data_IF_516170402519
#
_entry.id   IF_516170402519
#
_cell.length_a   1.000
_cell.length_b   1.000
_cell.length_c   1.000
_cell.angle_alpha   90.00
_cell.angle_beta   90.00
_cell.angle_gamma   90.00
#
_symmetry.space_group_name_H-M   'P 1'
#
loop_
_entity.id
_entity.type
_entity.pdbx_description
1 polymer ?
#
# COMPACT_ATOMS: atom_id res chain seq x y z
N UNK A 1 -15.50 10.30 -5.81
CA UNK A 1 -14.52 9.51 -5.61
C UNK A 1 -13.13 9.99 -7.24
N UNK A 2 -12.21 10.38 -6.06
CA UNK A 2 -10.85 10.82 -6.78
C UNK A 2 -10.95 9.28 -7.89
N UNK A 3 -10.68 9.81 -9.41
CA UNK A 3 -10.28 8.53 -9.89
C UNK A 3 -8.49 9.16 -10.01
N UNK A 4 -7.70 7.82 -9.43
CA UNK A 4 -6.32 8.07 -9.66
C UNK A 4 -5.77 7.10 -10.60
N UNK A 5 -5.23 7.54 -11.64
CA UNK A 5 -4.76 6.47 -12.89
C UNK A 5 -4.14 5.00 -12.07
N UNK A 6 -3.60 4.30 -12.82
CA UNK A 6 -2.69 3.20 -12.68
C UNK A 6 -1.37 3.73 -13.77
N UNK A 7 -0.26 3.76 -12.73
CA UNK A 7 0.85 3.99 -13.38
C UNK A 7 1.61 2.49 -14.19
N UNK A 8 1.62 2.36 -15.44
CA UNK A 8 2.56 1.05 -16.21
C UNK A 8 3.59 0.98 -16.05
N UNK A 9 4.53 -0.09 -15.17
CA UNK A 9 5.61 -0.56 -14.46
C UNK A 9 7.03 0.41 -15.82
N UNK A 10 6.44 0.57 -16.98
CA UNK A 10 7.66 0.99 -18.36
C UNK A 10 7.43 2.50 -18.08
N UNK A 11 6.48 3.05 -17.77
CA UNK A 11 6.61 4.51 -17.11
C UNK A 11 7.24 5.02 -16.21
N UNK A 12 7.61 4.12 -15.21
CA UNK A 12 8.34 4.55 -14.01
C UNK A 12 9.68 4.13 -13.86
N UNK A 13 10.72 5.48 -14.67
CA UNK A 13 12.23 5.77 -14.53
C UNK A 13 12.88 6.13 -13.63
N UNK A 14 12.64 6.53 -11.95
CA UNK A 14 13.30 6.18 -11.04
C UNK A 14 13.23 4.15 -10.49
N UNK A 15 14.46 4.09 -10.50
CA UNK A 15 14.79 2.74 -10.59
C UNK A 15 14.39 2.28 -8.69
N UNK A 16 14.53 3.03 -7.82
CA UNK A 16 14.16 2.43 -6.71
C UNK A 16 12.85 2.31 -6.92
N UNK A 17 11.72 3.13 -7.41
CA UNK A 17 10.29 3.31 -7.73
C UNK A 17 10.29 2.23 -8.42
N UNK A 18 10.59 1.50 -9.26
CA UNK A 18 10.57 0.48 -10.54
C UNK A 18 10.68 -0.73 -9.42
N UNK A 19 12.23 -0.67 -8.96
CA UNK A 19 11.69 -2.29 -8.04
C UNK A 19 11.03 -2.02 -7.09
N UNK A 20 10.37 -1.30 -6.25
CA UNK A 20 9.08 -1.72 -5.48
C UNK A 20 7.86 -2.43 -6.09
N UNK A 21 7.60 -1.14 -7.64
CA UNK A 21 6.44 -1.86 -8.21
C UNK A 21 6.26 -3.34 -8.96
N UNK A 22 7.85 -3.53 -9.34
CA UNK A 22 7.75 -5.31 -9.81
C UNK A 22 8.26 -5.94 -8.70
N UNK A 23 8.97 -5.77 -7.75
CA UNK A 23 8.91 -6.16 -6.35
C UNK A 23 7.12 -7.19 -6.01
N UNK A 24 6.51 -5.68 -5.81
CA UNK A 24 4.69 -6.19 -5.71
C UNK A 24 4.16 -6.65 -6.77
N UNK A 25 4.58 -6.75 -7.98
CA UNK A 25 4.00 -7.28 -9.33
C UNK A 25 4.41 -8.59 -9.04
N UNK A 26 5.94 -9.43 -8.63
CA UNK A 26 6.28 -10.72 -8.44
C UNK A 26 5.79 -11.03 -7.33
N UNK A 27 5.13 -10.91 -6.11
CA UNK A 27 4.86 -11.09 -4.60
C UNK A 27 3.58 -10.68 -4.74
N UNK A 28 3.19 -10.33 -4.94
CA UNK A 28 1.29 -9.83 -5.32
C UNK A 28 0.95 -9.52 -4.07
N UNK A 29 1.88 -8.72 -2.90
CA UNK A 29 1.80 -8.53 -1.63
C UNK A 29 3.28 -7.17 -1.70
N UNK A 30 2.78 -5.45 -1.33
CA UNK A 30 1.58 -5.13 -1.52
C UNK A 30 1.05 -5.48 -2.83
N UNK A 31 -0.44 -5.43 -3.21
CA UNK A 31 -0.85 -5.74 -3.93
C UNK A 31 -0.85 -4.73 -5.25
N UNK A 32 -0.24 -5.20 -6.55
CA UNK A 32 0.50 -4.07 -7.99
C UNK A 32 -0.78 -3.46 -7.87
N UNK A 33 -1.91 -3.26 -7.74
CA UNK A 33 -2.43 -1.95 -7.85
C UNK A 33 -2.33 -0.45 -7.56
N UNK A 34 -2.08 -1.06 -5.90
CA UNK A 34 -1.79 0.07 -5.14
C UNK A 34 -1.16 0.52 -4.97
N UNK A 35 0.19 -0.59 -5.56
CA UNK A 35 1.62 0.40 -5.79
C UNK A 35 1.65 1.29 -7.03
N UNK A 36 0.69 0.79 -8.10
CA UNK A 36 1.30 1.74 -9.35
C UNK A 36 -0.02 2.65 -9.15
N UNK A 37 -0.73 2.92 -8.19
CA UNK A 37 -1.09 4.31 -7.32
C UNK A 37 -0.21 5.27 -6.84
N UNK A 38 0.66 4.61 -5.71
CA UNK A 38 1.47 4.95 -5.33
C UNK A 38 2.61 5.75 -6.37
N UNK A 39 2.66 5.00 -7.42
CA UNK A 39 4.18 5.59 -8.35
C UNK A 39 3.84 6.80 -8.79
N UNK A 40 2.69 7.36 -8.51
CA UNK A 40 2.52 8.72 -9.20
C UNK A 40 3.68 9.64 -8.49
N UNK A 41 3.64 9.31 -6.93
CA UNK A 41 4.86 10.64 -6.27
C UNK A 41 5.75 9.43 -5.16
N UNK A 42 7.15 9.26 -5.83
CA UNK A 42 8.19 8.90 -4.76
C UNK A 42 7.78 9.22 -3.38
N UNK A 43 7.56 9.94 -2.42
CA UNK A 43 7.64 9.85 -1.38
C UNK A 43 6.71 9.05 -0.63
N UNK A 44 5.24 9.35 -1.41
CA UNK A 44 4.38 8.32 -0.96
C UNK A 44 4.54 7.03 -0.89
N UNK A 45 5.45 6.76 -2.62
CA UNK A 45 5.77 5.24 -2.69
C UNK A 45 6.21 4.25 -1.82
N UNK A 46 7.56 5.43 -1.48
CA UNK A 46 8.56 4.90 -0.30
C UNK A 46 8.16 4.80 1.04
N UNK A 47 6.91 5.98 1.43
CA UNK A 47 6.42 5.62 2.98
C UNK A 47 5.66 4.53 3.29
N UNK A 48 5.44 4.36 2.42
CA UNK A 48 4.45 2.59 2.55
C UNK A 48 5.26 1.46 2.35
N UNK A 49 5.83 1.54 1.56
CA UNK A 49 7.08 0.40 1.65
C UNK A 49 7.76 0.17 2.01
N UNK A 50 8.45 1.13 3.48
CA UNK A 50 9.01 1.02 3.87
C UNK A 50 8.61 0.63 5.50
N UNK A 51 7.49 1.79 5.89
CA UNK A 51 6.85 1.46 6.87
C UNK A 51 5.84 -0.10 6.82
N UNK A 52 5.90 -0.70 5.60
CA UNK A 52 5.55 -2.17 5.63
C UNK A 52 6.54 -3.23 5.79
N UNK A 53 7.68 -2.83 5.64
CA UNK A 53 8.76 -3.84 6.07
C UNK A 53 9.34 -3.31 7.38
N UNK A 54 9.60 -2.29 8.01
CA UNK A 54 9.77 -1.59 9.28
C UNK A 54 8.49 -2.88 10.40
N UNK A 55 7.17 -2.69 10.30
CA UNK A 55 6.54 -3.47 10.54
C UNK A 55 6.41 -5.12 10.37
N UNK A 56 7.19 -5.58 9.71
CA UNK A 56 7.13 -6.69 9.59
C UNK A 56 9.01 -7.13 10.17
N UNK A 57 9.61 -6.35 10.11
CA UNK A 57 10.97 -7.09 10.60
C UNK A 57 11.06 -6.07 12.29
N UNK A 58 10.13 -5.32 12.47
CA UNK A 58 10.55 -4.62 13.99
C UNK A 58 9.14 -4.51 14.58
N UNK A 59 8.28 -5.22 14.20
CA UNK A 59 6.75 -5.22 14.89
C UNK A 59 6.83 -6.09 15.72
N UNK A 60 5.98 -5.79 16.95
CA UNK A 60 6.18 -6.68 18.36
C UNK A 60 4.97 -7.11 18.32
N UNK A 61 3.51 -7.14 17.02
CA UNK A 61 2.68 -8.23 17.19
C UNK A 61 2.70 -9.05 16.12
N UNK A 62 2.10 -10.18 16.53
CA UNK A 62 2.13 -11.44 16.06
C UNK A 62 1.14 -10.72 14.30
N UNK A 63 1.10 -11.32 13.20
CA UNK A 63 0.86 -11.54 12.10
C UNK A 63 -0.48 -10.99 12.15
N UNK A 64 -1.61 -11.59 12.37
CA UNK A 64 -2.70 -11.78 13.14
C UNK A 64 -3.16 -11.19 13.47
N UNK A 65 -2.68 -10.57 14.64
CA UNK A 65 -3.46 -9.27 15.41
C UNK A 65 -2.83 -8.08 14.75
N UNK A 66 -1.97 -8.04 13.87
CA UNK A 66 -1.78 -7.15 13.03
C UNK A 66 -2.50 -7.04 11.97
N UNK A 67 -3.46 -7.65 11.39
CA UNK A 67 -4.11 -7.39 10.45
C UNK A 67 -5.96 -7.28 10.62
N UNK A 68 -5.91 -8.07 12.02
CA UNK A 68 -7.48 -7.87 12.60
C UNK A 68 -7.18 -6.43 13.31
N UNK A 69 -6.25 -5.62 13.66
CA UNK A 69 -6.06 -4.23 13.81
C UNK A 69 -6.45 -3.58 12.64
N UNK A 70 -5.50 -3.87 10.87
CA UNK A 70 -5.78 -2.99 9.91
C UNK A 70 -7.24 -2.92 10.00
N UNK A 71 -7.98 -4.30 10.11
CA UNK A 71 -9.40 -4.28 9.05
C UNK A 71 -10.15 -3.35 10.21
N UNK A 72 -9.92 -3.87 11.96
CA UNK A 72 -10.63 -2.72 12.06
C UNK A 72 -10.64 -1.29 12.44
N UNK A 73 -9.57 -0.43 12.03
CA UNK A 73 -9.18 0.52 11.60
C UNK A 73 -10.11 1.31 10.58
N UNK A 74 -9.98 -0.07 9.20
CA UNK A 74 -10.00 0.71 7.88
C UNK A 74 -11.58 0.42 8.06
N UNK A 75 -12.06 -0.63 8.70
CA UNK A 75 -13.79 -0.67 9.03
C UNK A 75 -14.22 -0.11 9.71
N UNK A 76 -14.05 0.82 10.85
CA UNK A 76 -14.22 1.78 11.64
C UNK A 76 -14.34 3.27 10.88
N UNK A 77 -14.01 3.34 9.84
CA UNK A 77 -14.01 4.97 9.05
C UNK A 77 -15.14 5.01 8.36
N UNK A 78 -15.88 4.12 8.51
CA UNK A 78 -17.13 4.02 7.16
C UNK A 78 -18.45 5.01 8.14
N UNK A 79 -18.81 4.74 9.70
CA UNK A 79 -19.13 5.97 10.07
C UNK A 79 -18.91 6.83 10.27
N UNK A 80 -17.54 7.19 10.22
CA UNK A 80 -16.48 9.06 10.52
C UNK A 80 -16.63 9.50 9.04
N UNK A 81 -16.84 9.09 7.91
CA UNK A 81 -16.74 9.97 6.69
C UNK A 81 -17.91 9.51 5.76
N UNK A 82 -18.83 8.97 6.10
CA UNK A 82 -20.12 8.34 5.68
C UNK A 82 -19.59 8.41 4.36
N UNK A 83 -18.88 6.92 4.43
CA UNK A 83 -18.02 6.22 2.75
C UNK A 83 -17.97 5.48 3.34
N UNK A 84 -18.75 4.29 2.24
CA UNK A 84 -18.31 3.07 2.54
C UNK A 84 -16.54 2.01 2.08
N UNK A 85 -15.47 2.47 2.93
CA UNK A 85 -14.52 2.04 3.03
C UNK A 85 -14.43 0.42 2.90
N UNK A 86 -14.74 0.02 1.96
CA UNK A 86 -14.66 -1.34 1.42
C UNK A 86 -13.45 -2.06 1.84
N UNK A 87 -12.78 -2.81 2.86
CA UNK A 87 -12.35 -3.69 3.18
C UNK A 87 -12.54 -4.92 2.01
#
# INVERSE_FOLDING_TARGET
>A
MARISYVHPDDVKDPEMHSWLMDAIVKGSPGPENQAIRAHNKVAMRSFTMLIRTMKEQGVLENELRELMRARIATSWGPMFNTDCHY
#
